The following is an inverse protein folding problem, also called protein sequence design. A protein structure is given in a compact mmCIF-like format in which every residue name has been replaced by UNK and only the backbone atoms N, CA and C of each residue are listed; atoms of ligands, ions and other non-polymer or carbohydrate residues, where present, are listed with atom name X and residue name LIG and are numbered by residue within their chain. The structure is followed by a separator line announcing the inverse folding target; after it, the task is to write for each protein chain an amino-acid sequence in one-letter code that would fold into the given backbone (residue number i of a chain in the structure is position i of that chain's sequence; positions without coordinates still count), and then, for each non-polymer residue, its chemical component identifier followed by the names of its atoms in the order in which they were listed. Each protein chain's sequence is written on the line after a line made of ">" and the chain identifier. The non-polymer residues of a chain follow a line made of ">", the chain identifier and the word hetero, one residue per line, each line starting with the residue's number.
data_IF_307566931552
#
_entry.id   IF_307566931552
#
_cell.length_a   1.000
_cell.length_b   1.000
_cell.length_c   1.000
_cell.angle_alpha   90.00
_cell.angle_beta   90.00
_cell.angle_gamma   90.00
#
_symmetry.space_group_name_H-M   'P 1'
#
loop_
_entity.id
_entity.type
_entity.pdbx_description
1 polymer ?
#
# COMPACT_ATOMS: atom_id res chain seq x y z
N UNK A 1 -64.28 11.71 21.65
CA UNK A 1 -62.70 10.88 20.98
C UNK A 1 -63.16 9.99 19.75
N UNK A 2 -62.14 10.69 18.46
CA UNK A 2 -61.35 9.77 18.49
C UNK A 2 -59.80 9.95 17.98
N UNK A 3 -58.82 9.06 18.28
CA UNK A 3 -57.64 9.18 17.39
C UNK A 3 -57.54 10.11 16.16
N UNK A 4 -56.28 10.46 15.09
CA UNK A 4 -55.08 11.06 15.86
C UNK A 4 -54.33 11.99 15.03
N UNK A 5 -53.26 12.79 15.62
CA UNK A 5 -52.26 12.92 14.49
C UNK A 5 -51.27 11.94 14.60
N UNK A 6 -50.37 11.70 13.00
CA UNK A 6 -49.00 11.71 13.21
C UNK A 6 -48.81 12.27 12.09
N UNK A 7 -47.95 13.26 11.98
CA UNK A 7 -47.15 14.32 11.01
C UNK A 7 -45.93 13.23 10.23
N UNK A 8 -46.87 13.03 9.22
CA UNK A 8 -44.98 11.83 7.86
C UNK A 8 -43.89 13.13 8.08
N UNK A 9 -42.98 12.71 8.58
CA UNK A 9 -41.68 13.31 8.53
C UNK A 9 -40.43 12.71 9.50
N UNK A 10 -39.20 12.56 8.66
CA UNK A 10 -38.42 12.50 7.50
C UNK A 10 -37.75 10.85 7.21
N UNK A 11 -37.79 10.85 6.17
CA UNK A 11 -36.47 10.02 5.65
C UNK A 11 -35.59 10.64 5.65
N UNK A 12 -34.23 11.11 6.22
CA UNK A 12 -33.24 11.66 5.60
C UNK A 12 -32.46 10.81 4.68
N UNK A 13 -32.58 10.96 3.15
CA UNK A 13 -31.42 10.04 2.54
C UNK A 13 -29.91 10.30 3.08
N UNK A 14 -30.03 10.06 4.61
CA UNK A 14 -28.67 10.02 4.70
C UNK A 14 -27.63 9.33 3.51
N UNK A 15 -26.57 9.24 3.18
CA UNK A 15 -25.49 8.14 2.08
C UNK A 15 -25.72 6.82 2.88
N UNK A 16 -26.35 5.72 2.01
CA UNK A 16 -25.97 4.50 3.01
C UNK A 16 -24.45 4.04 3.01
N UNK A 17 -23.88 3.80 4.65
CA UNK A 17 -22.36 3.23 5.06
C UNK A 17 -21.89 2.39 3.61
N UNK A 18 -20.75 3.34 3.45
CA UNK A 18 -20.11 2.04 2.28
C UNK A 18 -19.68 1.17 3.04
N UNK A 19 -20.34 -0.03 3.42
CA UNK A 19 -19.74 -1.07 3.46
C UNK A 19 -18.66 -1.56 3.01
N UNK A 20 -17.60 -2.92 3.75
CA UNK A 20 -16.22 -2.38 3.44
C UNK A 20 -15.93 -3.19 1.83
N UNK A 21 -15.47 -2.10 1.35
CA UNK A 21 -15.16 -2.16 -0.27
C UNK A 21 -14.89 -3.63 -0.55
N UNK A 22 -16.05 -4.23 -1.58
CA UNK A 22 -15.80 -5.68 -2.08
C UNK A 22 -13.93 -6.29 -2.37
N UNK A 23 -13.76 -6.85 -1.39
CA UNK A 23 -11.96 -7.11 -2.20
C UNK A 23 -11.99 -8.10 -3.22
N UNK A 24 -11.94 -7.60 -4.58
CA UNK A 24 -12.06 -7.92 -6.39
C UNK A 24 -10.88 -9.10 -5.89
N UNK A 25 -11.85 -10.61 -6.09
CA UNK A 25 -9.83 -11.17 -6.05
C UNK A 25 -8.95 -11.36 -7.37
N UNK A 26 -10.12 -10.65 -8.24
CA UNK A 26 -9.27 -10.82 -10.11
C UNK A 26 -8.52 -9.52 -9.98
N UNK A 27 -8.90 -8.46 -9.18
CA UNK A 27 -8.02 -7.24 -9.24
C UNK A 27 -7.35 -7.48 -8.27
N UNK A 28 -6.99 -7.81 -6.88
CA UNK A 28 -5.82 -8.45 -6.17
C UNK A 28 -4.79 -9.07 -7.00
N UNK A 29 -5.20 -10.81 -7.50
CA UNK A 29 -4.40 -11.51 -8.77
C UNK A 29 -3.73 -10.57 -9.61
N UNK A 30 -4.37 -9.16 -10.49
CA UNK A 30 -4.09 -8.45 -11.52
C UNK A 30 -2.65 -7.30 -10.47
N UNK A 31 -2.99 -6.95 -9.30
CA UNK A 31 -1.75 -6.67 -8.57
C UNK A 31 -0.92 -7.20 -8.64
N UNK A 32 -0.94 -8.46 -7.90
CA UNK A 32 0.10 -9.75 -7.69
C UNK A 32 1.27 -9.82 -9.06
N UNK A 33 0.18 -10.11 -9.88
CA UNK A 33 0.74 -10.23 -11.28
C UNK A 33 1.81 -9.11 -12.05
N UNK A 34 0.88 -7.46 -11.84
CA UNK A 34 2.00 -6.47 -12.06
C UNK A 34 3.33 -6.43 -10.98
N UNK A 35 2.79 -6.20 -9.98
CA UNK A 35 4.22 -6.15 -9.04
C UNK A 35 5.48 -7.20 -9.00
N UNK A 36 4.55 -8.50 -9.16
CA UNK A 36 5.52 -9.96 -9.61
C UNK A 36 6.66 -9.80 -10.43
N UNK A 37 5.86 -9.23 -11.65
CA UNK A 37 6.66 -8.93 -12.99
C UNK A 37 7.81 -8.02 -12.41
N UNK A 38 7.20 -6.77 -11.96
CA UNK A 38 8.20 -5.72 -11.80
C UNK A 38 9.41 -5.99 -10.98
N UNK A 39 8.96 -6.43 -9.83
CA UNK A 39 10.07 -6.75 -8.63
C UNK A 39 11.23 -8.31 -9.78
N UNK A 40 10.31 -9.25 -10.69
CA UNK A 40 11.22 -10.17 -11.59
C UNK A 40 12.26 -9.74 -12.23
N UNK A 41 11.63 -8.36 -12.64
CA UNK A 41 12.29 -7.52 -13.61
C UNK A 41 13.55 -6.93 -13.06
N UNK A 42 13.51 -6.69 -11.56
CA UNK A 42 14.63 -5.83 -10.48
C UNK A 42 14.64 -6.79 -9.62
N UNK A 43 14.70 -7.84 -9.85
CA UNK A 43 15.31 -9.14 -8.42
C UNK A 43 16.08 -8.46 -7.58
N UNK A 44 17.30 -8.02 -8.07
CA UNK A 44 18.53 -7.95 -7.83
C UNK A 44 18.57 -6.52 -6.47
N UNK A 45 17.81 -5.59 -7.05
CA UNK A 45 17.78 -3.97 -6.40
C UNK A 45 16.86 -4.57 -5.35
N UNK A 46 15.40 -4.95 -5.08
CA UNK A 46 15.23 -5.54 -4.31
C UNK A 46 15.56 -6.75 -3.25
N UNK A 47 16.59 -7.62 -3.14
CA UNK A 47 17.52 -8.15 -2.47
C UNK A 47 18.22 -7.45 -1.76
N UNK A 48 19.02 -6.72 -2.71
CA UNK A 48 19.77 -5.62 -1.90
C UNK A 48 19.14 -4.47 -0.94
N UNK A 49 18.11 -4.00 -1.43
CA UNK A 49 17.54 -3.40 -0.15
C UNK A 49 16.52 -3.95 0.93
N UNK A 50 16.36 -5.30 0.58
CA UNK A 50 15.72 -6.03 2.09
C UNK A 50 17.71 -6.67 2.63
N UNK A 51 18.30 -6.60 2.01
CA UNK A 51 19.31 -7.28 2.83
C UNK A 51 20.03 -6.18 3.64
N UNK A 52 19.83 -4.79 3.44
CA UNK A 52 20.92 -3.67 3.74
C UNK A 52 19.69 -3.20 5.14
N UNK A 53 18.15 -3.31 4.53
CA UNK A 53 17.07 -3.21 6.05
C UNK A 53 17.18 -3.79 7.11
N UNK A 54 17.47 -5.59 6.42
CA UNK A 54 17.57 -6.51 8.07
C UNK A 54 19.14 -6.17 8.34
N UNK A 55 19.47 -5.50 7.77
CA UNK A 55 21.42 -5.51 8.40
C UNK A 55 21.54 -4.01 9.42
N UNK A 56 20.35 -2.87 8.87
CA UNK A 56 20.51 -2.31 9.67
C UNK A 56 19.17 -2.04 10.76
N UNK A 57 18.24 -3.20 10.66
CA UNK A 57 17.93 -3.75 11.65
C UNK A 57 18.12 -4.22 13.08
N UNK A 58 18.69 -5.28 12.36
CA UNK A 58 19.70 -6.44 13.83
C UNK A 58 20.74 -5.47 14.53
N UNK A 59 21.27 -3.86 13.31
CA UNK A 59 22.74 -3.41 14.10
C UNK A 59 21.31 -2.60 15.32
N UNK A 60 20.31 -1.80 14.95
CA UNK A 60 19.68 -1.27 16.10
C UNK A 60 18.91 -2.01 16.76
N UNK A 61 18.74 -3.46 17.03
CA UNK A 61 18.00 -4.47 17.97
C UNK A 61 18.90 -5.33 18.75
N UNK A 62 20.58 -4.67 18.35
CA UNK A 62 21.59 -5.46 19.02
C UNK A 62 22.48 -3.94 19.77
N UNK A 63 21.37 -3.39 19.63
CA UNK A 63 22.09 -1.82 20.67
C UNK A 63 23.48 -1.26 19.63
N UNK A 64 23.54 -1.53 18.33
CA UNK A 64 24.85 -0.98 17.92
C UNK A 64 23.95 -0.28 16.27
N UNK A 65 23.39 0.38 16.76
CA UNK A 65 22.63 1.23 15.59
C UNK A 65 23.95 2.14 14.52
N UNK A 66 24.08 1.74 13.30
CA UNK A 66 24.46 2.46 12.59
C UNK A 66 24.18 3.57 11.53
N UNK A 67 24.31 4.46 11.56
CA UNK A 67 23.79 5.75 10.01
C UNK A 67 24.66 5.12 8.96
N UNK A 68 25.72 5.05 8.80
CA UNK A 68 25.74 4.32 7.86
C UNK A 68 25.17 3.21 7.16
N UNK A 69 24.67 2.36 7.71
CA UNK A 69 24.01 0.84 7.80
C UNK A 69 22.39 1.60 7.16
N UNK A 70 21.82 2.44 8.24
CA UNK A 70 20.68 3.27 7.99
C UNK A 70 20.40 4.20 6.54
N UNK A 71 21.27 5.07 6.02
CA UNK A 71 21.17 5.46 5.13
C UNK A 71 21.68 4.76 3.69
N UNK A 72 22.12 3.61 4.14
CA UNK A 72 22.47 2.97 2.53
C UNK A 72 20.84 2.25 2.67
N UNK A 73 20.62 1.37 3.60
CA UNK A 73 18.79 1.38 3.25
C UNK A 73 17.83 1.75 2.99
N UNK A 74 17.80 2.94 3.62
CA UNK A 74 17.22 4.20 3.12
C UNK A 74 17.32 4.72 1.78
N UNK A 75 18.76 4.91 0.75
CA UNK A 75 18.69 4.76 -0.58
C UNK A 75 18.48 3.60 -0.89
N UNK A 76 18.68 2.45 -0.62
CA UNK A 76 18.19 1.68 -1.12
C UNK A 76 16.75 1.50 -1.71
N UNK A 77 15.86 2.02 -0.62
CA UNK A 77 14.41 1.98 -0.56
C UNK A 77 13.85 2.95 -1.20
N UNK A 78 14.06 4.20 -1.25
CA UNK A 78 14.19 5.40 -1.89
C UNK A 78 13.88 5.24 -3.74
N UNK A 79 15.41 3.96 -3.92
CA UNK A 79 15.18 3.69 -5.55
C UNK A 79 13.87 2.67 -6.03
N UNK A 80 13.53 1.99 -4.97
CA UNK A 80 12.64 0.75 -5.33
C UNK A 80 11.32 1.86 -5.46
N UNK A 81 11.30 2.61 -4.52
CA UNK A 81 9.56 3.44 -4.12
C UNK A 81 9.44 4.01 -5.02
N UNK A 82 9.92 4.98 -5.56
CA UNK A 82 10.02 5.68 -6.86
C UNK A 82 9.60 4.64 -8.12
N UNK A 83 9.93 3.81 -8.40
CA UNK A 83 9.82 2.20 -9.34
C UNK A 83 8.21 2.06 -9.24
N UNK A 84 7.81 1.92 -8.00
CA UNK A 84 6.76 1.59 -7.41
C UNK A 84 5.36 2.14 -7.60
N UNK A 85 5.70 3.60 -7.01
CA UNK A 85 5.09 4.70 -7.13
C UNK A 85 4.54 4.72 -8.72
N UNK A 86 5.51 4.83 -9.19
CA UNK A 86 5.34 5.53 -11.03
C UNK A 86 4.33 3.77 -11.51
N UNK A 87 4.74 2.75 -10.99
CA UNK A 87 4.33 1.32 -11.52
C UNK A 87 2.45 1.35 -10.65
N UNK A 88 2.41 2.15 -9.44
CA UNK A 88 1.05 2.28 -8.74
C UNK A 88 0.33 2.84 -10.01
N UNK A 89 0.90 4.53 -10.23
CA UNK A 89 0.10 5.44 -11.00
C UNK A 89 -0.29 4.76 -12.35
N UNK A 90 0.45 3.85 -12.46
CA UNK A 90 -0.14 3.28 -14.26
C UNK A 90 -1.24 2.28 -13.96
N UNK A 91 -0.71 1.78 -13.07
CA UNK A 91 -1.94 0.55 -12.36
C UNK A 91 -3.25 1.26 -12.40
N UNK A 92 -3.58 2.08 -11.39
CA UNK A 92 -4.49 3.01 -11.28
C UNK A 92 -5.30 3.76 -12.15
N UNK A 93 -4.47 4.16 -13.19
CA UNK A 93 -4.83 4.42 -14.64
C UNK A 93 -5.28 3.76 -15.17
N UNK A 94 -5.12 2.66 -15.04
CA UNK A 94 -5.48 0.99 -16.31
C UNK A 94 -6.82 0.61 -15.72
N UNK A 95 -7.18 0.33 -14.21
CA UNK A 95 -7.99 0.01 -13.35
C UNK A 95 -8.95 0.87 -12.78
N UNK A 96 -8.84 1.86 -12.62
CA UNK A 96 -9.70 3.07 -11.39
C UNK A 96 -8.89 3.14 -10.03
N UNK A 97 -9.53 3.90 -9.86
CA UNK A 97 -8.84 4.73 -8.86
C UNK A 97 -8.81 3.87 -7.25
N UNK A 98 -9.39 3.28 -7.58
CA UNK A 98 -9.92 2.21 -6.13
C UNK A 98 -8.55 0.76 -5.98
N UNK A 99 -8.49 1.30 -7.27
CA UNK A 99 -7.26 -0.29 -7.40
C UNK A 99 -5.88 0.05 -6.78
N UNK A 100 -6.04 1.15 -6.23
CA UNK A 100 -4.62 1.64 -5.18
C UNK A 100 -4.45 0.72 -4.24
N UNK A 101 -5.19 0.92 -3.88
CA UNK A 101 -4.95 -0.26 -2.24
C UNK A 101 -5.00 -1.70 -2.60
N UNK A 102 -5.11 -2.43 -3.75
CA UNK A 102 -5.08 -3.43 -3.97
C UNK A 102 -3.33 -3.48 -3.91
N UNK A 103 -2.56 -3.05 -4.56
CA UNK A 103 -1.57 -2.71 -5.74
C UNK A 103 -0.78 -2.36 -3.85
N UNK A 104 -1.02 -1.83 -3.37
CA UNK A 104 -0.21 -0.80 -2.07
C UNK A 104 0.18 -2.64 -1.05
N UNK A 105 -1.41 -2.97 -0.85
CA UNK A 105 -1.53 -4.06 0.33
C UNK A 105 -0.55 -5.53 -0.53
N UNK A 106 -0.71 -5.84 -1.94
CA UNK A 106 0.13 -6.59 -2.70
C UNK A 106 1.73 -6.42 -2.30
N UNK A 107 2.27 -5.14 -2.19
CA UNK A 107 3.46 -4.76 -1.94
C UNK A 107 3.97 -5.07 -0.70
N UNK A 108 2.74 -4.68 0.19
CA UNK A 108 3.10 -4.55 1.82
C UNK A 108 3.52 -5.94 2.06
N UNK A 109 2.58 -6.95 1.49
CA UNK A 109 2.57 -8.34 1.42
C UNK A 109 3.83 -8.78 1.23
N UNK A 110 4.23 -8.62 0.11
CA UNK A 110 5.75 -9.50 -0.26
C UNK A 110 7.10 -8.61 0.17
N UNK A 111 6.73 -7.51 0.59
CA UNK A 111 8.22 -6.86 0.84
C UNK A 111 7.96 -6.60 2.04
N UNK A 112 7.62 -6.83 3.19
CA UNK A 112 7.26 -6.28 4.92
C UNK A 112 8.13 -5.74 5.84
N UNK A 113 9.64 -6.43 4.90
CA UNK A 113 10.68 -5.72 5.40
C UNK A 113 11.56 -4.50 4.93
N UNK A 114 10.85 -4.36 3.92
CA UNK A 114 11.25 -2.60 3.49
C UNK A 114 10.62 -1.37 3.87
N UNK A 115 9.60 -1.72 4.82
CA UNK A 115 8.88 -0.65 5.14
C UNK A 115 8.08 0.99 4.22
N UNK A 116 8.15 0.60 3.14
CA UNK A 116 7.60 0.98 1.85
C UNK A 116 6.87 1.96 1.61
N UNK A 117 6.72 3.14 1.39
CA UNK A 117 5.78 4.30 1.62
C UNK A 117 4.91 4.58 0.06
N UNK A 118 4.40 3.73 -0.46
CA UNK A 118 3.80 4.29 -1.84
C UNK A 118 2.51 5.44 -2.08
N UNK A 119 2.09 5.56 -0.95
CA UNK A 119 1.48 6.83 -1.07
C UNK A 119 1.82 8.54 -0.87
N UNK A 120 1.73 9.09 -1.42
CA UNK A 120 1.65 10.53 -1.12
C UNK A 120 0.94 10.99 -0.19
N UNK A 121 0.87 10.96 1.20
CA UNK A 121 0.41 11.28 2.17
C UNK A 121 1.72 12.43 2.12
N UNK A 122 1.51 13.89 1.82
CA UNK A 122 1.91 15.04 2.53
C UNK A 122 1.44 14.99 3.83
N UNK A 123 2.25 15.41 4.62
CA UNK A 123 2.29 15.85 5.98
C UNK A 123 1.42 16.85 5.55
#
# INVERSE_FOLDING_TARGET
>A
MPEGPMPEGPMPEGPMPEGPVPVDPALDARAASVVGRHAGERTALFERAERLSGKALRLEEAGTPSESASNRAARAREEIEAGLIALRSAFVASEGDESGEAFDREVLKRYPALGLRLHGRSA
#
